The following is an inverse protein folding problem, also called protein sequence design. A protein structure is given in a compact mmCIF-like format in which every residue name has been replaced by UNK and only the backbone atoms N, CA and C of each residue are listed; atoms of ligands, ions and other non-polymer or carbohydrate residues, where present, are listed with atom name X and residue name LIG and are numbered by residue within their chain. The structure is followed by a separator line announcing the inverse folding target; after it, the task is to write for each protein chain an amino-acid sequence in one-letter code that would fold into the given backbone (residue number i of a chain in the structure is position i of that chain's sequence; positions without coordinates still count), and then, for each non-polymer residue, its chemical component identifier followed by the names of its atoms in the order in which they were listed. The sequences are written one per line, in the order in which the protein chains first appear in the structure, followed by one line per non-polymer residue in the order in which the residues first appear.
data_IF_731430288302
#
_entry.id   IF_731430288302
#
_cell.length_a   1.000
_cell.length_b   1.000
_cell.length_c   1.000
_cell.angle_alpha   90.00
_cell.angle_beta   90.00
_cell.angle_gamma   90.00
#
_symmetry.space_group_name_H-M   'P 1'
#
loop_
_entity.id
_entity.type
_entity.pdbx_description
1 polymer ?
#
# COMPACT_ATOMS: atom_id res chain seq x y z
N UNK A 1 -20.48 -10.20 -23.28
CA UNK A 1 -19.50 -9.87 -22.03
C UNK A 1 -18.25 -10.01 -22.80
N UNK A 2 -17.73 -10.74 -23.73
CA UNK A 2 -16.33 -10.70 -24.20
C UNK A 2 -16.47 -9.80 -25.35
N UNK A 3 -16.88 -9.31 -26.17
CA UNK A 3 -16.65 -7.96 -27.24
C UNK A 3 -16.45 -6.95 -26.31
N UNK A 4 -16.88 -6.38 -25.61
CA UNK A 4 -16.34 -5.06 -24.33
C UNK A 4 -14.95 -5.49 -23.93
N UNK A 5 -14.74 -6.48 -23.51
CA UNK A 5 -13.39 -6.79 -23.25
C UNK A 5 -12.23 -7.08 -23.94
N UNK A 6 -12.68 -7.43 -25.72
CA UNK A 6 -11.65 -7.48 -26.40
C UNK A 6 -10.89 -5.73 -26.86
N UNK A 7 -12.36 -4.80 -26.78
CA UNK A 7 -12.63 -3.64 -27.08
C UNK A 7 -11.63 -2.77 -26.12
N UNK A 8 -11.54 -3.08 -25.12
CA UNK A 8 -10.94 -2.23 -23.72
C UNK A 8 -9.48 -2.28 -24.03
N UNK A 9 -8.89 -4.14 -24.53
CA UNK A 9 -8.01 -4.38 -24.49
C UNK A 9 -7.00 -3.65 -25.76
N UNK A 10 -7.70 -3.61 -26.96
CA UNK A 10 -7.39 -3.61 -27.92
C UNK A 10 -6.73 -1.79 -27.75
N UNK A 11 -7.85 -0.94 -27.05
CA UNK A 11 -8.03 0.48 -26.93
C UNK A 11 -6.78 0.76 -26.10
N UNK A 12 -6.24 -0.11 -25.13
CA UNK A 12 -4.92 -0.09 -24.17
C UNK A 12 -3.95 -0.18 -24.98
N UNK A 13 -3.78 -1.33 -25.96
CA UNK A 13 -2.88 -1.71 -26.27
C UNK A 13 -2.91 -0.17 -27.89
N UNK A 14 -3.72 0.04 -28.07
CA UNK A 14 -3.30 1.61 -29.10
C UNK A 14 -3.30 2.33 -28.64
N UNK A 15 -3.36 2.94 -27.32
CA UNK A 15 -2.75 3.93 -26.31
C UNK A 15 -1.21 3.46 -25.69
N UNK A 16 -0.94 2.30 -25.68
CA UNK A 16 0.50 2.24 -25.90
C UNK A 16 1.10 1.75 -26.58
N UNK A 17 1.15 1.80 -27.77
CA UNK A 17 1.64 1.90 -29.15
C UNK A 17 1.60 3.75 -29.47
N UNK A 18 0.90 5.01 -29.03
CA UNK A 18 0.88 6.05 -29.35
C UNK A 18 1.80 6.04 -28.16
N UNK A 19 2.09 5.48 -27.00
CA UNK A 19 3.05 5.99 -25.84
C UNK A 19 4.52 5.48 -26.49
N UNK A 20 5.10 5.33 -27.43
CA UNK A 20 6.18 4.32 -28.18
C UNK A 20 6.71 6.20 -28.38
N UNK A 21 6.15 6.70 -28.68
CA UNK A 21 6.57 7.79 -29.32
C UNK A 21 7.32 8.86 -28.30
N UNK A 22 6.09 9.43 -27.37
CA UNK A 22 6.88 9.87 -26.49
C UNK A 22 8.05 9.32 -25.55
N UNK A 23 8.29 8.50 -25.29
CA UNK A 23 9.25 7.47 -24.68
C UNK A 23 10.42 7.84 -25.65
N UNK A 24 10.27 6.93 -26.85
CA UNK A 24 11.23 7.35 -27.72
C UNK A 24 12.01 8.99 -27.79
N UNK A 25 11.20 9.66 -27.81
CA UNK A 25 11.81 11.09 -27.52
C UNK A 25 12.22 11.69 -26.04
N UNK A 26 11.55 10.74 -25.06
CA UNK A 26 12.11 11.31 -23.67
C UNK A 26 13.38 10.02 -23.86
N UNK A 27 13.84 9.25 -24.20
CA UNK A 27 14.93 8.20 -24.36
C UNK A 27 16.12 8.50 -24.93
N UNK A 28 15.77 9.67 -26.25
CA UNK A 28 16.96 9.44 -27.54
C UNK A 28 16.74 11.37 -27.53
N UNK A 29 15.82 11.50 -27.67
CA UNK A 29 16.17 13.52 -28.02
C UNK A 29 16.14 14.10 -27.01
N UNK A 30 15.57 13.96 -25.73
CA UNK A 30 15.66 14.88 -24.30
C UNK A 30 16.18 14.15 -23.38
N UNK A 31 17.32 14.70 -22.83
CA UNK A 31 17.90 14.55 -21.76
C UNK A 31 16.62 14.38 -20.56
N UNK A 32 16.54 13.11 -19.77
CA UNK A 32 15.43 13.77 -18.77
C UNK A 32 15.73 14.82 -17.58
N UNK A 33 14.94 15.84 -17.65
CA UNK A 33 14.95 16.80 -16.97
C UNK A 33 14.52 16.76 -15.36
N UNK A 34 15.52 17.03 -14.44
CA UNK A 34 15.09 16.44 -12.93
C UNK A 34 13.81 16.88 -12.93
N UNK A 35 13.04 16.42 -12.30
CA UNK A 35 11.49 16.32 -11.36
C UNK A 35 11.64 16.23 -10.14
N UNK A 36 10.75 17.21 -9.49
CA UNK A 36 10.53 16.89 -8.14
C UNK A 36 9.63 15.85 -7.94
N UNK A 37 10.27 14.52 -7.64
CA UNK A 37 9.49 13.29 -7.43
C UNK A 37 10.03 13.07 -5.47
N UNK A 38 9.27 12.40 -5.01
CA UNK A 38 9.18 11.87 -4.02
C UNK A 38 8.77 10.23 -3.76
N UNK A 39 9.17 9.58 -3.62
CA UNK A 39 8.58 7.81 -2.94
C UNK A 39 8.42 7.85 -1.67
N UNK A 40 6.96 7.90 -1.28
CA UNK A 40 6.91 7.09 0.28
C UNK A 40 6.46 5.87 -0.26
N UNK A 41 6.93 4.71 1.21
CA UNK A 41 6.43 3.53 1.58
C UNK A 41 5.43 3.40 2.75
N UNK A 42 4.31 2.76 2.53
CA UNK A 42 3.24 2.71 3.69
C UNK A 42 3.61 0.67 3.94
N UNK A 43 4.52 0.45 5.01
CA UNK A 43 5.08 -0.67 5.12
C UNK A 43 4.10 -1.17 6.36
N UNK A 44 2.91 -2.12 6.25
CA UNK A 44 2.17 -2.37 6.82
C UNK A 44 1.24 -3.61 6.67
N UNK A 45 0.16 -3.99 7.15
CA UNK A 45 -0.53 -5.38 7.09
C UNK A 45 -2.09 -5.10 6.72
N UNK A 46 -1.95 -6.13 6.08
CA UNK A 46 -3.46 -6.29 5.68
C UNK A 46 -4.79 -5.75 6.63
N UNK A 47 -5.58 -4.91 6.94
CA UNK A 47 -6.22 -4.56 8.18
C UNK A 47 -5.65 -3.63 9.24
N UNK A 48 -4.77 -3.04 9.26
CA UNK A 48 -4.09 -2.51 9.75
C UNK A 48 -4.59 -0.54 9.77
N UNK A 49 -5.29 -0.10 8.79
CA UNK A 49 -5.96 1.00 8.73
C UNK A 49 -5.28 1.55 7.38
N UNK A 50 -5.06 1.20 6.47
CA UNK A 50 -3.94 1.53 5.64
C UNK A 50 -5.08 2.54 4.26
N UNK A 51 -6.27 1.57 4.37
CA UNK A 51 -7.17 2.92 3.37
C UNK A 51 -7.26 4.16 4.10
N UNK A 52 -7.47 4.08 5.67
CA UNK A 52 -7.43 5.53 6.45
C UNK A 52 -5.94 6.35 6.01
N UNK A 53 -5.31 5.88 6.29
CA UNK A 53 -3.92 6.41 5.37
C UNK A 53 -3.87 6.91 4.37
N UNK A 54 -4.35 6.05 3.01
CA UNK A 54 -4.53 6.58 1.85
C UNK A 54 -5.17 7.63 1.44
N UNK A 55 -6.51 7.44 2.33
CA UNK A 55 -7.42 8.86 2.25
C UNK A 55 -6.87 10.20 2.76
N UNK A 56 -5.88 9.83 4.03
CA UNK A 56 -5.16 11.12 4.18
C UNK A 56 -4.27 11.71 3.55
N UNK A 57 -3.46 10.64 2.25
CA UNK A 57 -2.32 11.26 1.42
C UNK A 57 -2.27 11.15 0.33
N UNK A 58 -3.90 11.31 -0.07
CA UNK A 58 -4.03 11.02 -1.24
C UNK A 58 -4.94 12.29 -2.32
N UNK A 59 -4.32 13.68 -2.39
CA UNK A 59 -4.86 14.03 -3.49
C UNK A 59 -4.41 14.54 -4.71
N UNK A 60 -4.44 14.57 -5.75
CA UNK A 60 -3.32 14.22 -6.91
C UNK A 60 -3.45 15.81 -7.29
N UNK A 61 -4.26 17.09 -7.09
CA UNK A 61 -4.33 18.59 -6.68
C UNK A 61 -3.03 18.72 -6.54
N UNK A 62 -2.63 18.61 -5.19
CA UNK A 62 -1.60 19.07 -4.23
C UNK A 62 -0.15 17.81 -4.64
N UNK A 63 -0.47 16.78 -5.92
CA UNK A 63 0.39 16.22 -6.04
C UNK A 63 0.66 15.28 -5.31
N UNK A 64 -0.50 14.69 -4.55
CA UNK A 64 -0.06 13.33 -3.76
C UNK A 64 -1.20 12.65 -4.55
N UNK A 65 -0.20 11.40 -4.69
CA UNK A 65 -0.29 10.33 -5.44
C UNK A 65 -0.53 8.95 -4.90
N UNK A 66 -1.79 8.21 -4.30
CA UNK A 66 -1.78 7.19 -3.66
C UNK A 66 -2.07 5.86 -4.51
N UNK A 67 -1.03 4.99 -4.56
CA UNK A 67 -1.32 4.05 -5.24
C UNK A 67 -1.71 2.68 -5.27
N UNK A 68 -2.00 2.29 -3.42
CA UNK A 68 -2.86 1.40 -2.89
C UNK A 68 -1.93 0.01 -3.14
N UNK A 69 -2.76 -0.82 -3.26
CA UNK A 69 -1.73 -2.32 -3.02
C UNK A 69 -1.44 -2.68 -4.70
N UNK A 70 -0.13 -1.99 -5.25
CA UNK A 70 0.14 -1.34 -6.63
C UNK A 70 0.87 -2.46 -7.12
N UNK A 71 1.97 -3.44 -6.16
CA UNK A 71 2.78 -4.32 -6.38
C UNK A 71 2.00 -5.63 -6.86
N UNK A 72 0.43 -6.22 -6.32
CA UNK A 72 -0.18 -7.11 -6.69
C UNK A 72 -1.02 -7.25 -7.05
N UNK A 73 -0.99 -5.76 -8.48
CA UNK A 73 -2.23 -5.59 -9.31
C UNK A 73 -3.71 -5.73 -8.33
N UNK A 74 -3.89 -4.79 -7.39
CA UNK A 74 -4.81 -4.68 -6.92
C UNK A 74 -5.82 -3.53 -6.93
N UNK A 75 -5.23 -2.46 -7.51
CA UNK A 75 -5.53 -1.16 -7.17
C UNK A 75 -4.79 -0.76 -8.89
N UNK A 76 -5.99 0.21 -9.55
CA UNK A 76 -5.67 1.31 -10.93
C UNK A 76 -5.30 2.99 -10.69
N UNK A 77 -4.71 3.28 -10.52
CA UNK A 77 -4.46 4.59 -10.55
C UNK A 77 -4.27 5.60 -11.64
N UNK A 78 -4.48 6.31 -11.79
CA UNK A 78 -4.77 7.03 -13.11
C UNK A 78 -3.30 7.24 -13.82
N UNK A 79 -1.75 7.71 -12.82
CA UNK A 79 -0.78 7.82 -12.97
C UNK A 79 -0.39 6.60 -13.77
N UNK A 80 -0.67 5.86 -14.13
CA UNK A 80 -0.45 4.29 -14.68
C UNK A 80 -0.15 4.40 -16.02
N UNK A 81 -0.73 5.46 -16.37
CA UNK A 81 -1.06 5.54 -18.13
C UNK A 81 0.26 6.51 -18.11
N UNK A 82 0.52 7.27 -17.35
CA UNK A 82 2.10 7.79 -17.31
C UNK A 82 3.11 7.52 -17.36
N UNK A 83 3.10 6.08 -16.63
CA UNK A 83 4.18 5.79 -16.61
C UNK A 83 4.89 4.70 -17.49
N UNK A 84 3.83 4.80 -18.70
CA UNK A 84 3.91 4.43 -20.47
C UNK A 84 5.10 5.07 -20.84
N UNK A 85 5.45 6.79 -20.60
CA UNK A 85 6.10 7.22 -21.17
C UNK A 85 7.73 7.28 -20.89
N UNK A 86 7.82 6.76 -19.64
CA UNK A 86 9.12 6.04 -19.11
C UNK A 86 9.45 4.44 -19.32
N UNK A 87 8.05 3.83 -19.49
CA UNK A 87 8.36 1.98 -19.25
C UNK A 87 7.07 1.96 -20.19
N UNK A 88 7.41 1.31 -21.39
CA UNK A 88 6.60 0.93 -22.56
C UNK A 88 5.84 -0.17 -22.48
N UNK A 89 4.39 -0.06 -22.62
CA UNK A 89 3.56 -1.21 -22.46
C UNK A 89 3.33 -1.27 -20.90
N UNK A 90 3.42 -0.55 -20.06
CA UNK A 90 3.44 -1.05 -18.71
C UNK A 90 1.82 -0.76 -18.47
N UNK A 91 0.95 0.08 -18.71
CA UNK A 91 -0.17 -0.16 -18.30
C UNK A 91 -1.35 -1.14 -19.05
N UNK A 92 -0.64 -1.75 -20.22
CA UNK A 92 -1.19 -2.73 -21.11
C UNK A 92 -1.22 -4.17 -20.04
N UNK A 93 0.26 -4.61 -19.64
CA UNK A 93 0.76 -5.37 -19.32
C UNK A 93 0.04 -5.65 -17.91
N UNK A 94 0.05 -4.06 -16.87
CA UNK A 94 -0.58 -4.11 -15.71
C UNK A 94 -1.85 -4.36 -16.01
N UNK A 95 -2.35 -4.48 -17.21
CA UNK A 95 -3.84 -4.50 -16.88
C UNK A 95 -4.13 -5.63 -17.03
N UNK A 96 -3.23 -6.39 -17.91
CA UNK A 96 -3.64 -7.71 -18.12
C UNK A 96 -3.61 -8.71 -17.29
N UNK A 97 -2.77 -8.32 -15.71
CA UNK A 97 -2.40 -9.07 -14.58
C UNK A 97 -3.43 -8.65 -13.69
N UNK A 98 -3.56 -7.37 -13.35
CA UNK A 98 -5.14 -7.27 -13.16
C UNK A 98 -6.22 -7.57 -13.24
N UNK A 99 -6.39 -7.92 -14.28
CA UNK A 99 -7.52 -8.92 -14.85
C UNK A 99 -7.43 -10.20 -14.72
N UNK A 100 -6.24 -10.78 -14.92
CA UNK A 100 -6.04 -12.11 -14.87
C UNK A 100 -6.17 -12.46 -12.77
N UNK A 101 -5.86 -11.88 -12.20
CA UNK A 101 -5.93 -11.85 -10.69
C UNK A 101 -7.34 -11.80 -10.26
N UNK A 102 -8.01 -11.06 -10.92
CA UNK A 102 -9.63 -10.52 -10.56
C UNK A 102 -10.55 -11.68 -11.04
N UNK A 103 -10.01 -12.51 -11.69
CA UNK A 103 -10.38 -13.85 -12.85
C UNK A 103 -9.85 -14.86 -11.97
N UNK A 104 -8.57 -15.41 -11.88
CA UNK A 104 -8.38 -16.50 -11.53
C UNK A 104 -8.49 -16.12 -9.62
N UNK A 105 -8.63 -15.06 -8.90
CA UNK A 105 -8.65 -15.17 -7.09
C UNK A 105 -7.47 -15.40 -6.42
N UNK A 106 -6.15 -15.79 -7.46
CA UNK A 106 -5.10 -15.37 -6.74
C UNK A 106 -4.09 -14.55 -6.73
N UNK A 107 -3.33 -13.86 -5.64
CA UNK A 107 -2.63 -12.74 -5.89
C UNK A 107 -1.28 -13.18 -6.72
N UNK A 108 -1.13 -12.57 -7.82
CA UNK A 108 0.17 -12.54 -9.04
C UNK A 108 1.01 -11.79 -8.10
N UNK A 109 2.17 -12.05 -7.67
CA UNK A 109 3.49 -11.28 -7.23
C UNK A 109 3.72 -10.40 -8.55
N UNK A 110 4.31 -9.42 -8.30
CA UNK A 110 4.80 -8.48 -9.30
C UNK A 110 6.01 -9.37 -10.10
N UNK A 111 7.16 -10.21 -9.41
CA UNK A 111 8.42 -10.56 -9.94
C UNK A 111 8.04 -11.55 -10.20
N UNK A 112 6.76 -12.50 -10.55
CA UNK A 112 6.09 -13.55 -11.42
C UNK A 112 5.70 -12.83 -12.80
N UNK A 113 5.93 -12.19 -13.08
CA UNK A 113 4.66 -11.66 -14.41
C UNK A 113 6.05 -10.39 -15.28
N UNK A 114 5.35 -10.36 -16.52
CA UNK A 114 6.73 -9.50 -17.33
C UNK A 114 6.45 -8.09 -16.75
N UNK A 115 6.65 -7.67 -15.53
CA UNK A 115 6.49 -6.37 -15.22
C UNK A 115 7.67 -6.16 -14.17
N UNK A 116 8.56 -4.98 -14.31
CA UNK A 116 9.74 -5.24 -13.24
C UNK A 116 10.13 -3.95 -12.30
N UNK A 117 9.72 -4.58 -10.78
CA UNK A 117 9.37 -3.64 -10.19
C UNK A 117 10.39 -1.97 -9.92
N UNK A 118 11.83 -2.43 -10.12
CA UNK A 118 12.80 -1.45 -9.92
C UNK A 118 12.54 -0.61 -11.41
N UNK A 119 12.35 -1.37 -12.40
CA UNK A 119 11.93 -0.11 -13.91
C UNK A 119 10.50 0.18 -13.19
N UNK A 120 9.33 0.61 -12.94
CA UNK A 120 8.25 0.55 -12.31
C UNK A 120 8.78 1.79 -11.51
N UNK A 121 9.57 1.90 -10.38
CA UNK A 121 9.35 3.10 -9.62
C UNK A 121 11.13 4.00 -10.37
N UNK A 122 11.96 3.48 -10.86
CA UNK A 122 12.16 4.78 -11.82
C UNK A 122 11.31 4.87 -12.93
N UNK A 123 10.31 4.80 -13.74
CA UNK A 123 10.01 5.41 -14.35
C UNK A 123 8.54 6.26 -13.16
N UNK A 124 8.43 5.98 -12.17
CA UNK A 124 7.22 6.57 -11.46
C UNK A 124 7.91 7.63 -10.48
N UNK A 125 9.42 8.22 -10.68
CA UNK A 125 10.69 8.81 -10.03
C UNK A 125 10.59 10.03 -11.25
N UNK A 126 9.91 9.42 -12.56
CA UNK A 126 10.55 10.62 -13.35
C UNK A 126 8.94 11.52 -14.07
N UNK A 127 7.96 11.08 -13.14
CA UNK A 127 6.68 11.56 -12.73
C UNK A 127 6.65 12.43 -11.23
N UNK A 128 6.90 13.83 -11.24
CA UNK A 128 6.53 15.17 -10.52
C UNK A 128 5.54 14.41 -9.75
N UNK A 129 5.75 14.55 -8.23
CA UNK A 129 4.68 14.47 -7.01
C UNK A 129 5.32 13.49 -5.56
N UNK A 130 4.80 13.76 -5.15
CA UNK A 130 4.43 12.40 -3.84
C UNK A 130 3.92 11.13 -4.03
N UNK A 131 4.98 10.02 -4.13
CA UNK A 131 3.93 8.78 -4.50
C UNK A 131 3.97 8.06 -3.69
N UNK A 132 2.69 7.28 -3.35
CA UNK A 132 2.92 6.81 -2.22
C UNK A 132 2.19 5.35 -2.48
N UNK A 133 2.94 4.68 -1.86
CA UNK A 133 2.95 3.39 -2.06
C UNK A 133 2.60 2.01 -1.31
N UNK A 134 1.49 1.41 -0.85
CA UNK A 134 1.35 0.27 0.10
C UNK A 134 2.00 -1.10 -0.41
N UNK A 135 2.54 -1.61 0.53
CA UNK A 135 3.34 -2.78 0.45
C UNK A 135 3.07 -3.46 2.31
N UNK A 136 3.16 -4.50 1.52
CA UNK A 136 2.08 -5.28 2.64
C UNK A 136 3.26 -6.66 2.40
N UNK A 137 3.72 -7.31 3.54
CA UNK A 137 4.32 -9.14 3.86
C UNK A 137 3.60 -9.75 2.48
N UNK A 138 4.42 -10.55 1.78
CA UNK A 138 4.46 -11.10 0.38
C UNK A 138 4.22 -10.53 -1.06
N UNK A 139 3.92 -9.19 -1.06
CA UNK A 139 3.49 -7.83 -2.18
C UNK A 139 5.27 -8.65 -3.01
N UNK A 140 6.01 -8.68 -2.60
CA UNK A 140 7.45 -7.95 -3.04
C UNK A 140 8.29 -9.47 -2.19
N UNK A 141 9.40 -10.03 -2.88
CA UNK A 141 10.18 -11.01 -2.09
C UNK A 141 10.85 -9.89 -1.07
N UNK A 142 11.93 -10.93 -0.16
CA UNK A 142 12.45 -10.17 0.68
C UNK A 142 13.82 -9.42 0.17
N UNK A 143 14.41 -10.05 -0.43
CA UNK A 143 15.53 -9.68 -1.21
C UNK A 143 15.16 -8.40 -1.95
N UNK A 144 14.31 -8.31 -2.68
CA UNK A 144 13.80 -7.16 -4.00
C UNK A 144 13.07 -6.17 -3.05
N UNK A 145 12.76 -6.24 -2.36
CA UNK A 145 11.96 -5.37 -1.48
C UNK A 145 13.24 -4.32 -0.88
N UNK A 146 14.52 -5.10 0.22
CA UNK A 146 15.07 -4.57 0.24
C UNK A 146 16.22 -3.64 -0.76
N UNK A 147 16.14 -4.64 -1.90
CA UNK A 147 17.14 -3.93 -2.71
C UNK A 147 16.85 -2.32 -3.15
N UNK A 148 15.37 -2.19 -3.33
CA UNK A 148 14.37 -1.09 -3.51
C UNK A 148 14.57 0.15 -2.23
N UNK A 149 14.66 -0.73 -1.58
CA UNK A 149 15.03 0.36 -0.08
C UNK A 149 15.97 0.97 -0.34
N UNK A 150 17.23 0.22 -0.55
CA UNK A 150 18.90 0.40 -0.71
C UNK A 150 18.72 1.81 -1.95
N UNK A 151 17.90 1.42 -3.00
CA UNK A 151 18.20 1.80 -4.07
C UNK A 151 17.49 3.39 -4.22
N UNK A 152 15.84 3.27 -3.57
CA UNK A 152 15.34 4.82 -3.83
C UNK A 152 15.44 4.91 -2.45
N UNK A 153 15.81 4.47 -1.41
CA UNK A 153 16.06 5.83 -0.21
C UNK A 153 14.55 6.32 0.23
N UNK A 154 13.32 5.35 0.04
CA UNK A 154 12.25 6.23 -0.02
C UNK A 154 11.83 6.63 2.18
N UNK A 155 10.95 7.58 1.92
CA UNK A 155 9.97 7.85 2.93
C UNK A 155 9.65 6.54 3.58
N UNK A 156 9.72 6.00 4.99
CA UNK A 156 8.95 5.22 5.29
C UNK A 156 7.65 5.29 6.30
N UNK A 157 6.36 4.89 6.18
CA UNK A 157 5.92 5.06 6.96
C UNK A 157 5.54 3.65 7.51
N UNK A 158 5.58 3.08 8.73
CA UNK A 158 5.15 1.94 9.13
C UNK A 158 3.83 2.49 9.78
N UNK A 159 2.90 1.88 9.73
CA UNK A 159 1.39 1.54 10.21
C UNK A 159 1.14 -0.19 11.25
N UNK A 160 1.07 1.11 12.37
CA UNK A 160 0.81 -0.58 13.78
C UNK A 160 -0.71 -0.51 13.65
N UNK A 161 -1.31 -1.90 14.22
CA UNK A 161 -2.59 -1.57 15.02
C UNK A 161 -2.29 -2.94 15.68
N UNK A 162 -3.24 -2.61 16.97
CA UNK A 162 -2.98 -4.43 17.81
C UNK A 162 -3.62 -5.25 17.14
N UNK A 163 -2.44 -6.40 17.19
CA UNK A 163 -2.85 -7.62 16.78
C UNK A 163 -3.93 -8.39 16.83
N UNK A 164 -4.99 -8.58 18.18
CA UNK A 164 -5.70 -9.13 18.18
C UNK A 164 -6.99 -8.27 17.31
N UNK A 165 -7.07 -6.99 17.24
CA UNK A 165 -8.14 -6.14 16.05
C UNK A 165 -7.92 -6.45 14.89
N UNK A 166 -6.53 -6.58 14.64
CA UNK A 166 -6.26 -6.68 12.96
C UNK A 166 -6.59 -8.15 12.44
N UNK A 167 -6.01 -9.24 13.27
CA UNK A 167 -6.63 -10.30 13.24
C UNK A 167 -8.09 -10.77 13.37
N UNK A 168 -8.93 -10.36 13.98
CA UNK A 168 -10.15 -10.31 14.17
C UNK A 168 -10.76 -9.67 12.97
N UNK A 169 -10.43 -8.77 12.60
CA UNK A 169 -11.02 -7.89 11.50
C UNK A 169 -10.36 -8.51 10.03
N UNK A 170 -9.30 -9.19 10.14
CA UNK A 170 -8.94 -10.26 8.79
C UNK A 170 -9.81 -11.16 8.93
N UNK A 171 -10.17 -12.07 9.95
CA UNK A 171 -11.17 -13.44 10.12
C UNK A 171 -12.35 -12.84 9.33
N UNK A 172 -13.02 -11.70 9.96
CA UNK A 172 -14.37 -11.24 9.48
C UNK A 172 -14.29 -10.64 8.01
N UNK A 173 -13.10 -10.00 7.11
CA UNK A 173 -13.32 -9.54 5.93
C UNK A 173 -13.02 -11.37 5.06
N UNK A 174 -12.64 -12.33 5.63
CA UNK A 174 -12.38 -13.58 4.93
C UNK A 174 -13.68 -14.40 5.00
N UNK A 175 -14.31 -14.52 6.43
CA UNK A 175 -15.43 -14.68 6.30
C UNK A 175 -17.07 -14.22 5.45
N UNK A 176 -17.25 -12.75 5.52
CA UNK A 176 -17.86 -12.32 4.49
C UNK A 176 -17.85 -12.19 3.36
N UNK A 177 -16.31 -12.15 2.79
CA UNK A 177 -15.79 -11.70 1.46
C UNK A 177 -16.02 -10.18 1.17
N UNK A 178 -16.34 -9.42 2.13
CA UNK A 178 -15.96 -8.44 2.35
C UNK A 178 -15.06 -7.45 2.80
N UNK A 179 -13.80 -7.30 1.75
CA UNK A 179 -12.77 -6.84 2.15
C UNK A 179 -12.74 -4.97 2.51
N UNK A 180 -14.12 -4.35 2.21
CA UNK A 180 -14.08 -2.80 2.34
C UNK A 180 -15.73 -2.74 2.60
N UNK A 181 -15.43 -1.43 3.41
CA UNK A 181 -16.86 -0.61 4.19
C UNK A 181 -17.94 -1.56 4.16
N UNK A 182 -18.28 -2.72 5.06
CA UNK A 182 -18.98 -3.62 5.42
C UNK A 182 -19.47 -3.14 6.83
N UNK A 183 -20.46 -3.42 7.58
CA UNK A 183 -21.04 -3.71 9.01
C UNK A 183 -20.69 -5.10 8.96
N UNK A 184 -20.07 -5.83 9.85
CA UNK A 184 -19.75 -7.13 10.35
C UNK A 184 -19.75 -7.38 12.08
N UNK A 185 -20.46 -6.14 12.45
CA UNK A 185 -21.09 -7.09 14.21
C UNK A 185 -21.51 -8.20 14.12
N UNK A 186 -22.43 -8.97 13.02
CA UNK A 186 -22.98 -9.82 13.33
C UNK A 186 -22.47 -11.22 12.87
N UNK A 187 -21.50 -11.19 12.21
CA UNK A 187 -20.40 -12.50 11.84
C UNK A 187 -20.03 -12.96 12.56
N UNK A 188 -20.37 -14.23 12.96
CA UNK A 188 -19.67 -15.35 14.07
C UNK A 188 -18.55 -15.60 13.47
N UNK A 189 -17.42 -15.67 14.33
CA UNK A 189 -16.01 -16.15 13.46
C UNK A 189 -15.28 -16.62 14.64
N UNK A 190 -14.57 -17.78 13.81
CA UNK A 190 -13.79 -18.90 14.90
C UNK A 190 -11.84 -18.21 15.09
N UNK A 191 -11.94 -18.02 16.03
CA UNK A 191 -10.29 -17.64 16.44
C UNK A 191 -9.89 -18.54 16.43
N UNK A 192 -8.71 -19.55 15.94
CA UNK A 192 -7.76 -20.17 16.42
C UNK A 192 -6.62 -19.89 17.31
N UNK A 193 -6.10 -19.89 18.38
CA UNK A 193 -4.69 -19.47 19.56
C UNK A 193 -3.80 -19.87 18.51
N UNK A 194 -3.46 -21.30 17.93
CA UNK A 194 -2.08 -21.44 16.88
C UNK A 194 -2.71 -20.54 15.19
N UNK A 195 -3.58 -20.44 14.71
CA UNK A 195 -3.39 -19.50 13.65
C UNK A 195 -2.97 -17.88 14.07
N UNK A 196 -3.59 -17.77 15.85
CA UNK A 196 -3.20 -16.15 16.08
C UNK A 196 -1.93 -15.90 16.34
N UNK A 197 -1.17 -17.10 16.77
CA UNK A 197 0.17 -16.93 17.11
C UNK A 197 1.00 -16.79 16.07
N UNK A 198 0.91 -18.00 14.98
CA UNK A 198 1.90 -17.43 13.62
C UNK A 198 0.90 -16.26 12.86
N UNK A 199 0.20 -15.43 12.80
CA UNK A 199 -0.08 -14.29 12.42
C UNK A 199 1.32 -13.32 13.30
N UNK A 200 0.47 -13.23 14.61
CA UNK A 200 1.45 -12.19 15.28
C UNK A 200 3.39 -12.53 14.93
N UNK A 201 3.69 -13.56 14.60
CA UNK A 201 5.15 -14.07 14.20
C UNK A 201 5.69 -13.50 13.04
N UNK A 202 4.72 -13.94 12.30
CA UNK A 202 5.36 -13.39 10.82
C UNK A 202 5.09 -11.92 10.51
N UNK A 203 3.89 -11.53 11.21
CA UNK A 203 3.91 -9.75 10.91
C UNK A 203 4.81 -9.38 11.79
N UNK A 204 5.22 -10.25 13.19
CA UNK A 204 6.05 -9.14 14.04
C UNK A 204 7.43 -9.24 13.07
N UNK A 205 8.13 -10.42 12.84
CA UNK A 205 9.04 -10.85 12.38
C UNK A 205 9.41 -9.72 10.85
N UNK A 206 7.90 -9.28 9.84
CA UNK A 206 8.42 -8.26 8.99
C UNK A 206 8.58 -6.92 9.18
N UNK A 207 7.83 -6.73 10.16
CA UNK A 207 8.11 -5.33 10.76
C UNK A 207 9.61 -5.04 11.20
N UNK A 208 10.20 -5.90 12.11
CA UNK A 208 11.66 -5.87 13.04
C UNK A 208 12.38 -5.72 12.06
N UNK A 209 12.46 -6.78 11.10
CA UNK A 209 12.71 -6.75 9.74
C UNK A 209 13.72 -5.19 8.70
N UNK A 210 12.02 -5.15 8.74
CA UNK A 210 12.41 -3.41 7.15
C UNK A 210 12.24 -2.56 8.18
N UNK A 211 12.30 -2.35 9.74
CA UNK A 211 12.83 -0.68 10.49
C UNK A 211 14.27 -1.39 9.95
N UNK A 212 14.95 -2.09 10.63
CA UNK A 212 16.23 -2.31 11.08
C UNK A 212 16.34 -1.90 8.93
N UNK A 213 16.49 -2.48 8.45
CA UNK A 213 16.89 -2.25 6.60
C UNK A 213 16.50 -1.02 6.20
N UNK A 214 15.44 0.14 6.52
CA UNK A 214 15.36 1.22 6.71
C UNK A 214 16.08 1.90 6.62
N UNK A 215 16.87 1.82 8.33
CA UNK A 215 17.66 2.27 9.06
C UNK A 215 18.96 2.10 8.55
N UNK A 216 19.22 1.26 8.02
CA UNK A 216 21.02 0.73 7.39
C UNK A 216 20.77 1.06 6.22
N UNK A 217 19.56 1.45 5.65
CA UNK A 217 19.45 1.98 4.20
C UNK A 217 19.78 3.40 4.07
N UNK A 218 19.66 4.21 5.41
CA UNK A 218 19.55 5.69 5.93
C UNK A 218 18.42 6.21 5.46
N UNK A 219 17.06 5.34 5.40
CA UNK A 219 15.86 5.46 4.98
C UNK A 219 15.23 6.79 6.47
N UNK A 220 14.45 7.90 6.11
CA UNK A 220 13.48 8.59 7.24
C UNK A 220 11.96 7.38 7.41
N UNK A 221 11.96 7.45 8.10
CA UNK A 221 10.86 6.60 9.31
C UNK A 221 9.92 7.39 9.94
N UNK A 222 8.99 6.80 9.75
CA UNK A 222 7.77 7.64 10.88
C UNK A 222 7.15 6.31 11.05
N UNK A 223 7.20 6.25 12.19
CA UNK A 223 6.53 4.93 12.75
C UNK A 223 5.02 5.57 13.33
N UNK A 224 4.12 4.99 13.49
CA UNK A 224 2.66 5.27 13.79
C UNK A 224 1.59 4.08 13.95
N UNK A 225 0.66 4.60 14.97
CA UNK A 225 -0.31 3.52 14.98
C UNK A 225 -1.72 3.67 14.47
N UNK A 226 -2.28 2.90 14.79
CA UNK A 226 -3.87 3.20 13.79
C UNK A 226 -4.43 4.42 14.98
N UNK A 227 -4.34 4.07 16.06
CA UNK A 227 -5.48 5.03 17.18
C UNK A 227 -4.76 7.04 16.46
N UNK A 228 -3.44 6.86 15.73
CA UNK A 228 -2.52 8.35 15.88
C UNK A 228 -3.54 8.31 14.01
N UNK A 229 -4.29 7.86 13.73
CA UNK A 229 -4.63 7.94 12.25
C UNK A 229 -6.52 8.94 12.25
N UNK A 230 -6.93 9.26 13.97
CA UNK A 230 -7.84 10.04 14.07
C UNK A 230 -7.37 11.16 14.91
N UNK A 231 -6.23 11.21 15.26
CA UNK A 231 -6.09 12.71 15.61
C UNK A 231 -5.09 13.53 14.87
N UNK A 232 -6.00 14.45 14.76
CA UNK A 232 -5.59 15.54 13.96
C UNK A 232 -4.13 16.53 14.03
N UNK A 233 -3.77 16.36 15.24
CA UNK A 233 -1.97 17.14 15.24
C UNK A 233 -1.05 15.65 14.85
N UNK A 234 -1.47 14.61 15.17
CA UNK A 234 -0.95 13.28 14.26
C UNK A 234 -0.82 12.89 12.77
N UNK A 235 -2.17 13.19 12.58
CA UNK A 235 -2.58 13.41 10.73
C UNK A 235 -1.70 14.47 9.81
N UNK A 236 -0.85 15.61 10.55
CA UNK A 236 -0.41 16.36 10.11
C UNK A 236 0.81 16.45 10.37
N UNK A 237 1.53 15.52 11.15
CA UNK A 237 2.79 15.35 11.84
C UNK A 237 3.09 13.75 9.99
N UNK A 238 2.14 12.82 9.62
CA UNK A 238 2.25 11.86 9.03
C UNK A 238 2.26 12.56 7.71
N UNK A 239 1.07 13.68 7.05
CA UNK A 239 1.38 14.50 5.81
C UNK A 239 2.68 15.36 5.76
N UNK A 240 3.20 15.85 6.82
CA UNK A 240 4.38 16.47 6.85
C UNK A 240 5.66 15.63 6.46
N UNK A 241 5.72 14.53 7.09
CA UNK A 241 6.67 13.46 7.09
C UNK A 241 6.87 12.71 5.47
N UNK A 242 5.54 12.76 4.56
CA UNK A 242 5.53 12.01 3.76
C UNK A 242 5.72 13.75 2.34
N UNK A 243 5.05 14.69 2.75
CA UNK A 243 5.41 15.84 1.82
C UNK A 243 6.88 17.00 1.08
N UNK A 244 7.01 17.23 0.62
CA UNK A 244 8.14 17.86 0.07
C UNK A 244 8.51 19.19 1.26
N UNK A 245 10.15 19.41 1.17
CA UNK A 245 10.04 20.10 2.07
C UNK A 245 9.71 21.97 1.53
N UNK A 246 9.19 22.50 2.01
CA UNK A 246 8.20 23.79 1.67
C UNK A 246 6.78 23.72 1.02
N UNK A 247 6.23 22.17 1.24
CA UNK A 247 4.39 22.42 0.94
C UNK A 247 4.02 23.02 1.77
N UNK A 248 2.97 24.25 1.21
CA UNK A 248 2.06 24.89 1.45
C UNK A 248 0.58 24.35 1.72
N UNK A 249 0.22 24.01 0.60
CA UNK A 249 -1.21 23.18 0.45
C UNK A 249 -2.04 22.65 1.51
N UNK A 250 -2.16 22.32 2.83
CA UNK A 250 -2.01 21.47 3.87
C UNK A 250 -3.23 21.31 3.85
N UNK A 251 -4.34 22.95 3.95
CA UNK A 251 -5.95 23.17 3.52
C UNK A 251 -6.49 22.22 2.70
N UNK A 252 -5.75 21.75 1.80
CA UNK A 252 -6.60 20.61 0.48
C UNK A 252 -6.28 19.44 1.18
N UNK A 253 -5.46 18.94 2.23
CA UNK A 253 -5.42 17.66 2.80
C UNK A 253 -6.07 17.33 3.87
N UNK A 254 -7.26 16.24 3.76
CA UNK A 254 -7.74 16.06 4.86
C UNK A 254 -7.17 15.63 6.41
N UNK A 255 -7.98 16.31 7.65
CA UNK A 255 -7.42 15.91 8.61
C UNK A 255 -8.00 14.77 9.65
N UNK A 256 -9.18 14.14 9.10
CA UNK A 256 -9.70 12.87 8.88
C UNK A 256 -10.06 11.85 8.06
N UNK A 257 -9.25 10.60 8.42
CA UNK A 257 -10.17 10.18 6.93
C UNK A 257 -11.13 9.64 6.59
N UNK A 258 -11.74 9.35 5.49
CA UNK A 258 -13.35 9.35 5.25
C UNK A 258 -13.30 8.25 5.13
N UNK A 259 -13.27 6.96 5.93
CA UNK A 259 -12.99 6.18 5.83
C UNK A 259 -13.82 5.37 6.54
N UNK A 260 -15.09 4.94 7.13
CA UNK A 260 -15.40 4.25 7.91
C UNK A 260 -15.06 3.03 8.90
N UNK A 261 -15.10 3.19 10.11
CA UNK A 261 -14.18 2.19 10.99
C UNK A 261 -15.29 0.95 10.89
N UNK A 262 -15.12 -0.35 10.85
CA UNK A 262 -15.66 -1.40 10.72
C UNK A 262 -15.65 -2.02 11.79
N UNK A 263 -17.15 -2.25 12.48
CA UNK A 263 -17.48 -2.47 14.20
C UNK A 263 -16.59 -3.52 14.85
N UNK A 264 -16.21 -3.03 16.08
CA UNK A 264 -15.66 -3.36 17.07
C UNK A 264 -16.39 -4.79 17.88
N UNK A 265 -16.36 -5.76 17.24
CA UNK A 265 -16.94 -6.97 18.52
C UNK A 265 -16.24 -7.20 19.70
N UNK A 266 -16.31 -6.85 20.41
CA UNK A 266 -16.65 -7.38 21.80
C UNK A 266 -16.15 -8.60 22.36
N UNK A 267 -17.49 -9.00 22.22
CA UNK A 267 -17.87 -10.11 22.65
C UNK A 267 -17.06 -11.68 21.97
N UNK A 268 -16.69 -11.82 20.94
CA UNK A 268 -15.54 -12.87 20.31
C UNK A 268 -14.25 -12.38 20.66
N UNK A 269 -13.84 -11.20 20.79
CA UNK A 269 -12.47 -10.94 21.52
C UNK A 269 -12.59 -10.77 22.42
N UNK A 270 -13.41 -11.05 23.41
CA UNK A 270 -13.59 -11.28 25.02
C UNK A 270 -12.85 -12.74 26.03
N UNK A 271 -14.45 -13.62 24.61
CA UNK A 271 -14.18 -14.95 25.27
C UNK A 271 -12.73 -15.63 24.67
N UNK A 272 -12.03 -15.12 23.42
CA UNK A 272 -10.76 -15.36 23.33
C UNK A 272 -9.77 -15.00 24.04
N UNK A 273 -10.01 -13.66 24.71
CA UNK A 273 -9.06 -13.35 25.68
C UNK A 273 -9.10 -14.30 27.20
N UNK A 274 -10.33 -14.39 27.31
CA UNK A 274 -10.34 -15.43 28.38
C UNK A 274 -10.14 -16.53 28.37
N UNK A 275 -10.25 -17.40 27.27
CA UNK A 275 -10.06 -18.46 26.91
C UNK A 275 -8.05 -18.73 27.05
N UNK A 276 -7.51 -17.49 26.58
CA UNK A 276 -6.09 -17.46 26.19
C UNK A 276 -5.43 -17.16 28.61
N UNK A 277 -6.44 -16.09 29.01
CA UNK A 277 -6.31 -15.73 30.46
C UNK A 277 -5.18 -14.25 29.85
N UNK A 278 -5.18 -13.62 28.54
CA UNK A 278 -4.53 -12.38 28.39
C UNK A 278 -5.70 -11.17 28.49
N UNK A 279 -5.34 -9.95 27.71
CA UNK A 279 -5.69 -8.79 28.14
C UNK A 279 -5.40 -8.09 26.81
N UNK A 280 -6.58 -7.15 26.60
CA UNK A 280 -6.40 -6.90 25.15
C UNK A 280 -5.08 -5.82 24.76
N UNK A 281 -4.83 -5.60 25.96
CA UNK A 281 -2.97 -4.66 26.01
C UNK A 281 -2.15 -5.87 25.82
N UNK A 282 -2.10 -6.94 26.08
CA UNK A 282 -0.66 -7.61 25.93
C UNK A 282 -0.98 -8.30 24.54
N UNK A 283 -1.54 -7.55 23.46
CA UNK A 283 -1.69 -7.71 21.81
C UNK A 283 -1.37 -6.42 21.11
N UNK A 284 -0.96 -5.09 22.23
CA UNK A 284 -0.56 -4.26 21.64
C UNK A 284 0.71 -4.33 20.76
N UNK A 285 0.76 -3.99 19.52
CA UNK A 285 2.09 -3.93 18.64
C UNK A 285 2.88 -2.85 18.93
N UNK A 286 4.01 -2.94 19.88
CA UNK A 286 4.81 -1.62 19.89
C UNK A 286 5.60 -1.52 19.20
N UNK A 287 6.33 -0.12 18.97
CA UNK A 287 7.21 -0.06 18.33
C UNK A 287 8.72 -0.11 18.68
N UNK A 288 9.05 -0.83 17.50
CA UNK A 288 10.84 -1.30 17.69
C UNK A 288 11.72 -0.15 17.66
N UNK A 289 12.52 -0.54 18.88
CA UNK A 289 13.87 0.53 19.43
C UNK A 289 14.76 0.44 18.09
N UNK A 290 15.48 1.24 17.76
CA UNK A 290 16.40 1.39 16.86
C UNK A 290 17.75 1.79 17.18
#
# INVERSE_FOLDING_TARGET
MVAKNKLASIKKLALNIKALYPYLVAKFLRKPQPVKSKIVFVLSFPRSGTHAIGSLLSNDEVGFKYYGEFFIFNAWHKNIERINRFYPFFSFRYSLNLKAQRTSWQYDKFETTSLDARKTLLAISQIPGIHVIKIFPQHLSDPLLQSLIAEFKPHIIFLRRNHLDRFVSHKKANASGKWHTAPSSDLVIHLDPVEFERFLVNFTAFYERYVKVAANAGCKTLDIDFDDLHNPEKVREIQKFAAFDGFSDWEKLPLAPTTVKQDRSNKVQDDFLHSLGKKHSDFNFTKVAI
#
